data_IF_140731716041
#
_entry.id   IF_140731716041
#
_cell.length_a   1.000
_cell.length_b   1.000
_cell.length_c   1.000
_cell.angle_alpha   90.00
_cell.angle_beta   90.00
_cell.angle_gamma   90.00
#
_symmetry.space_group_name_H-M   'P 1'
#
loop_
_entity.id
_entity.type
_entity.pdbx_description
1 polymer ?
#
# COMPACT_ATOMS: atom_id res chain seq x y z
N UNK A 1 14.99 4.87 -3.80
CA UNK A 1 13.71 4.20 -3.75
C UNK A 1 12.93 2.98 -4.55
N UNK A 2 13.26 1.90 -4.69
CA UNK A 2 13.20 0.91 -5.46
C UNK A 2 11.74 0.19 -4.87
N UNK A 3 10.93 1.20 -4.67
CA UNK A 3 9.36 0.75 -4.50
C UNK A 3 8.96 -0.18 -5.55
N UNK A 4 8.88 -0.38 -7.24
CA UNK A 4 8.59 -0.66 -8.02
C UNK A 4 9.62 -2.10 -8.11
N UNK A 5 11.16 -2.03 -8.14
CA UNK A 5 11.47 -3.49 -7.91
C UNK A 5 11.39 -4.49 -7.05
N UNK A 6 11.13 -3.84 -5.60
CA UNK A 6 10.54 -4.69 -4.95
C UNK A 6 8.98 -5.45 -4.93
N UNK A 7 7.91 -4.48 -5.41
CA UNK A 7 6.93 -4.81 -5.97
C UNK A 7 6.62 -6.22 -6.95
N UNK A 8 7.81 -6.28 -7.65
CA UNK A 8 8.02 -6.52 -9.13
C UNK A 8 8.45 -8.14 -8.66
N UNK A 9 9.66 -8.05 -8.18
CA UNK A 9 10.28 -9.19 -7.23
C UNK A 9 8.66 -10.23 -6.62
N UNK A 10 8.44 -9.18 -5.71
CA UNK A 10 7.32 -10.33 -5.16
C UNK A 10 6.45 -11.08 -5.56
N UNK A 11 5.89 -9.81 -6.61
CA UNK A 11 5.08 -10.68 -7.81
C UNK A 11 5.52 -11.98 -8.60
N UNK A 12 6.52 -11.85 -9.07
CA UNK A 12 7.54 -13.12 -9.36
C UNK A 12 7.58 -14.22 -8.53
N UNK A 13 7.83 -13.80 -7.32
CA UNK A 13 8.60 -15.08 -6.84
C UNK A 13 7.41 -15.65 -5.90
N UNK A 14 6.03 -14.66 -5.52
CA UNK A 14 4.77 -15.52 -5.12
C UNK A 14 3.54 -15.88 -6.29
N UNK A 15 3.85 -15.32 -7.67
CA UNK A 15 2.75 -15.69 -8.25
C UNK A 15 1.51 -15.48 -8.24
N UNK A 16 0.69 -14.77 -6.94
CA UNK A 16 -0.34 -14.79 -7.03
C UNK A 16 -0.52 -13.22 -7.71
N UNK A 17 -1.45 -12.81 -7.67
CA UNK A 17 -2.18 -11.65 -8.55
C UNK A 17 -2.52 -10.50 -7.14
N UNK A 18 -2.21 -9.60 -7.53
CA UNK A 18 -2.54 -7.96 -6.53
C UNK A 18 -4.04 -7.43 -6.72
N UNK A 19 -4.64 -7.62 -5.62
CA UNK A 19 -5.58 -6.65 -5.11
C UNK A 19 -5.36 -5.18 -5.01
N UNK A 20 -4.02 -4.92 -4.24
CA UNK A 20 -4.03 -3.69 -3.79
C UNK A 20 -2.41 -3.67 -3.43
N UNK A 21 -1.85 -2.18 -3.45
CA UNK A 21 -0.24 -1.71 -2.72
C UNK A 21 -0.88 -0.62 -1.61
N UNK A 22 -0.41 -0.73 -0.62
CA UNK A 22 -0.10 0.05 0.51
C UNK A 22 1.26 0.15 0.78
N UNK A 23 1.59 1.79 0.79
CA UNK A 23 3.13 2.30 1.18
C UNK A 23 3.04 3.34 2.56
N UNK A 24 3.35 3.38 3.67
CA UNK A 24 2.72 3.85 4.77
C UNK A 24 4.51 4.37 5.28
N UNK A 25 4.82 5.60 5.42
CA UNK A 25 5.47 6.42 6.02
C UNK A 25 4.75 7.37 7.53
N UNK A 26 5.91 7.64 8.46
CA UNK A 26 6.11 8.81 9.17
C UNK A 26 6.37 9.76 8.67
N UNK A 27 6.14 11.14 9.18
CA UNK A 27 6.55 12.10 9.00
C UNK A 27 8.02 12.20 9.23
N UNK A 28 9.13 11.36 9.33
CA UNK A 28 10.01 11.80 10.00
C UNK A 28 11.04 11.32 8.87
N UNK A 29 12.41 12.25 8.33
CA UNK A 29 13.63 11.74 7.13
C UNK A 29 14.03 10.52 7.63
N UNK A 30 14.47 9.66 6.19
CA UNK A 30 15.47 8.56 7.02
C UNK A 30 14.80 7.22 8.14
N UNK A 31 13.79 7.72 8.66
CA UNK A 31 12.94 6.29 8.81
C UNK A 31 12.23 5.36 7.85
N UNK A 32 12.55 3.95 7.85
CA UNK A 32 11.94 3.08 7.25
C UNK A 32 10.35 3.16 6.72
N UNK A 33 10.08 2.60 5.76
CA UNK A 33 8.70 2.42 5.11
C UNK A 33 8.30 1.59 5.40
N UNK A 34 6.81 1.33 5.20
CA UNK A 34 6.35 -0.50 5.00
C UNK A 34 5.76 -0.38 4.05
N UNK A 35 6.03 -1.20 3.25
CA UNK A 35 5.84 -1.36 1.56
C UNK A 35 4.74 -2.92 1.96
N UNK A 36 3.19 -2.66 1.98
CA UNK A 36 2.38 -3.90 1.97
C UNK A 36 1.83 -4.24 0.63
N UNK A 37 1.70 -5.43 0.70
CA UNK A 37 1.18 -6.31 -0.94
C UNK A 37 -0.02 -7.09 -0.28
N UNK A 38 -0.78 -6.53 -0.94
CA UNK A 38 -2.40 -7.28 -0.72
C UNK A 38 -2.83 -8.28 -2.18
N UNK A 39 -2.92 -9.07 -1.94
CA UNK A 39 -2.57 -10.62 -2.50
C UNK A 39 -3.91 -11.13 -2.37
N UNK A 40 -4.26 -11.42 -4.02
CA UNK A 40 -5.73 -11.69 -4.38
C UNK A 40 -5.44 -13.70 -4.20
N UNK A 41 -6.77 -14.29 -3.48
CA UNK A 41 -6.81 -15.84 -3.42
C UNK A 41 -6.97 -16.43 -2.30
N UNK A 42 -6.75 -18.00 -2.20
CA UNK A 42 -7.23 -18.44 -1.02
C UNK A 42 -6.60 -19.74 -1.15
N UNK A 43 -5.91 -20.01 0.43
CA UNK A 43 -5.27 -21.03 0.66
C UNK A 43 -5.95 -22.14 1.73
N UNK A 44 -6.19 -23.22 1.53
CA UNK A 44 -6.42 -24.13 2.57
C UNK A 44 -5.94 -24.09 3.34
N UNK A 45 -6.67 -24.11 4.69
CA UNK A 45 -5.75 -23.80 5.94
C UNK A 45 -6.16 -25.62 6.30
N UNK A 46 -5.05 -25.95 6.97
CA UNK A 46 -5.59 -27.32 8.04
C UNK A 46 -5.83 -27.18 8.75
N UNK A 47 -7.00 -28.20 9.41
CA UNK A 47 -8.00 -28.46 10.52
C UNK A 47 -6.53 -27.68 11.72
N UNK A 48 -7.36 -27.63 12.85
CA UNK A 48 -6.72 -27.02 13.80
C UNK A 48 -6.64 -27.93 14.90
N UNK A 49 -7.15 -29.21 14.74
CA UNK A 49 -7.21 -30.15 15.61
C UNK A 49 -7.73 -31.29 14.61
N UNK A 50 -6.91 -32.49 14.83
CA UNK A 50 -6.84 -34.12 14.49
C UNK A 50 -8.46 -34.27 14.03
N UNK A 51 -9.80 -33.75 14.54
CA UNK A 51 -11.19 -34.25 13.57
C UNK A 51 -11.24 -34.38 12.24
N UNK A 52 -11.63 -34.85 11.72
CA UNK A 52 -11.89 -34.90 10.60
C UNK A 52 -12.68 -33.95 10.04
N UNK A 53 -12.45 -33.31 9.93
CA UNK A 53 -13.10 -31.47 9.88
C UNK A 53 -12.59 -31.02 7.75
N UNK A 54 -14.04 -30.21 7.71
CA UNK A 54 -13.30 -30.02 6.02
C UNK A 54 -12.46 -28.58 6.28
N UNK A 55 -11.91 -29.17 5.03
CA UNK A 55 -10.84 -28.64 5.03
C UNK A 55 -10.81 -26.62 4.60
N UNK A 56 -10.93 -25.75 5.49
CA UNK A 56 -11.18 -24.43 5.63
C UNK A 56 -10.61 -23.57 4.28
N UNK A 57 -11.02 -22.80 3.96
CA UNK A 57 -10.30 -21.99 3.02
C UNK A 57 -10.33 -20.77 3.68
N UNK A 58 -8.53 -20.02 3.45
CA UNK A 58 -8.37 -18.79 4.48
C UNK A 58 -8.03 -18.49 3.26
N UNK A 59 -8.13 -16.70 3.55
CA UNK A 59 -7.66 -15.57 2.42
C UNK A 59 -5.94 -15.58 2.70
N UNK A 60 -5.77 -15.44 0.99
CA UNK A 60 -3.92 -15.35 1.35
C UNK A 60 -4.08 -14.37 2.16
N UNK A 61 -2.74 -13.78 3.30
CA UNK A 61 -2.48 -13.20 3.87
C UNK A 61 -1.51 -11.71 3.24
N UNK A 62 -1.78 -10.40 3.60
CA UNK A 62 -1.03 -9.79 2.66
C UNK A 62 0.55 -9.84 3.35
N UNK A 63 1.65 -9.53 2.50
CA UNK A 63 3.06 -9.61 2.73
C UNK A 63 3.38 -8.01 2.97
N UNK A 64 3.79 -7.74 4.28
CA UNK A 64 3.76 -6.65 4.89
C UNK A 64 6.12 -6.36 4.72
N UNK A 65 6.57 -5.77 4.14
CA UNK A 65 8.21 -5.38 3.49
C UNK A 65 8.50 -4.02 4.47
N UNK A 66 9.57 -3.71 5.04
CA UNK A 66 10.30 -2.73 5.60
C UNK A 66 10.97 -2.25 4.64
N UNK A 67 11.07 -1.07 3.95
CA UNK A 67 12.12 -0.54 2.88
C UNK A 67 13.27 0.26 3.88
N UNK A 68 14.58 0.21 3.86
CA UNK A 68 15.18 0.95 4.61
C UNK A 68 16.15 2.27 3.56
N UNK A 69 15.68 2.46 2.68
CA UNK A 69 16.36 3.28 1.50
C UNK A 69 15.95 4.94 2.54
N UNK A 70 17.17 5.61 2.73
CA UNK A 70 17.23 6.70 2.70
C UNK A 70 16.29 7.77 2.14
N UNK A 71 15.99 8.31 2.71
CA UNK A 71 14.98 9.81 2.23
C UNK A 71 15.00 10.94 2.91
N UNK A 72 14.79 12.11 2.25
CA UNK A 72 15.04 13.61 3.05
C UNK A 72 13.65 14.28 2.96
N UNK A 73 12.86 14.07 1.83
CA UNK A 73 11.47 14.76 1.73
C UNK A 73 10.28 13.51 1.71
N UNK A 74 9.13 14.21 2.32
CA UNK A 74 8.31 12.74 1.69
C UNK A 74 7.89 13.02 0.25
N UNK A 75 7.65 13.99 -0.24
CA UNK A 75 7.80 14.21 -1.75
C UNK A 75 8.89 12.98 -2.48
N UNK A 76 10.40 12.44 -1.57
CA UNK A 76 10.95 11.27 -2.34
C UNK A 76 9.71 10.10 -2.33
N UNK A 77 9.47 9.76 -0.97
CA UNK A 77 8.57 8.75 -1.13
C UNK A 77 7.39 8.83 -1.97
N UNK A 78 6.87 10.18 -2.16
CA UNK A 78 5.35 10.36 -3.31
C UNK A 78 6.29 9.91 -4.41
N UNK A 79 7.11 10.42 -4.83
CA UNK A 79 7.72 10.03 -6.73
C UNK A 79 7.86 8.86 -6.61
N UNK A 80 8.55 8.29 -5.71
CA UNK A 80 8.50 6.54 -5.82
C UNK A 80 7.55 5.86 -6.07
N UNK A 81 6.34 6.34 -4.95
CA UNK A 81 5.14 5.67 -5.16
C UNK A 81 4.43 5.96 -6.47
N UNK A 82 4.21 7.11 -6.77
CA UNK A 82 4.17 7.53 -8.10
C UNK A 82 4.46 6.92 -9.57
N UNK A 83 5.74 7.01 -9.22
CA UNK A 83 6.77 6.08 -10.59
C UNK A 83 5.98 4.39 -10.41
N UNK A 84 5.93 3.73 -9.14
CA UNK A 84 5.66 2.10 -9.27
C UNK A 84 4.14 2.35 -9.46
N UNK A 85 3.23 3.15 -9.10
CA UNK A 85 1.93 3.15 -9.81
C UNK A 85 1.92 3.21 -11.51
N UNK A 86 2.08 4.12 -11.82
CA UNK A 86 2.22 4.49 -12.89
C UNK A 86 3.15 3.50 -14.03
N UNK A 87 4.10 2.98 -13.24
CA UNK A 87 4.41 1.83 -14.59
C UNK A 87 3.98 0.42 -14.31
N UNK A 88 3.06 0.07 -12.86
CA UNK A 88 2.61 -0.78 -13.26
C UNK A 88 1.41 -0.65 -13.39
N UNK A 89 0.79 0.28 -13.95
CA UNK A 89 -0.77 0.68 -14.99
C UNK A 89 -1.68 0.78 -13.89
N UNK A 90 -1.12 1.37 -12.79
CA UNK A 90 -2.54 1.95 -11.80
C UNK A 90 -3.16 3.02 -12.17
N UNK A 91 -4.96 3.00 -12.21
CA UNK A 91 -5.84 4.20 -12.90
C UNK A 91 -5.08 4.94 -11.70
N UNK A 92 -4.93 5.29 -10.28
CA UNK A 92 -4.95 6.15 -9.34
C UNK A 92 -3.16 6.01 -8.50
N UNK A 93 -3.44 7.01 -8.10
CA UNK A 93 -2.83 6.62 -6.25
C UNK A 93 -3.09 7.52 -5.70
N UNK A 94 -3.38 7.02 -4.36
CA UNK A 94 -4.45 7.89 -3.55
C UNK A 94 -3.49 8.07 -2.13
N UNK A 95 -2.84 9.50 -1.57
CA UNK A 95 -2.54 9.97 -0.54
C UNK A 95 -3.07 10.45 0.21
N UNK A 96 -3.18 9.23 1.30
CA UNK A 96 -4.25 9.81 2.67
C UNK A 96 -2.84 10.20 3.79
N UNK A 97 -3.46 11.91 4.26
CA UNK A 97 -2.79 11.73 5.56
C UNK A 97 -3.22 11.96 6.94
N UNK A 98 -3.17 11.00 8.12
CA UNK A 98 -3.86 10.79 9.25
C UNK A 98 -2.95 11.28 10.26
N UNK A 99 -4.03 11.90 11.13
CA UNK A 99 -3.79 13.17 12.35
C UNK A 99 -3.04 11.31 13.36
N UNK A 100 -2.51 12.19 14.54
CA UNK A 100 -2.00 11.33 15.59
C UNK A 100 -3.15 10.07 16.07
N UNK A 101 -3.03 9.03 16.13
CA UNK A 101 -3.97 8.15 16.89
C UNK A 101 -3.89 7.89 18.35
N UNK A 102 -3.16 8.55 19.20
CA UNK A 102 -3.22 9.11 20.74
C UNK A 102 -3.25 9.82 20.61
N UNK A 103 -4.15 10.97 20.35
CA UNK A 103 -4.69 12.53 21.09
C UNK A 103 -6.02 12.23 21.60
N UNK A 104 -5.94 12.91 22.60
CA UNK A 104 -7.70 12.68 23.43
C UNK A 104 -8.73 12.87 22.49
N UNK A 105 -9.51 12.26 22.71
CA UNK A 105 -11.02 11.94 21.39
C UNK A 105 -10.47 11.40 20.00
N UNK A 106 -9.43 11.02 19.63
CA UNK A 106 -9.65 10.24 18.57
C UNK A 106 -10.36 8.92 18.71
N UNK A 107 -10.86 8.51 17.53
CA UNK A 107 -11.34 7.48 17.55
C UNK A 107 -10.86 6.10 17.65
N UNK A 108 -11.34 5.12 18.29
CA UNK A 108 -10.40 3.47 17.96
C UNK A 108 -10.28 3.36 17.25
N UNK A 109 -11.36 3.09 16.15
CA UNK A 109 -10.79 2.53 14.66
C UNK A 109 -9.54 3.72 13.77
N UNK A 110 -9.38 4.78 14.80
CA UNK A 110 -8.24 5.34 13.63
C UNK A 110 -6.74 4.42 14.67
N UNK A 111 -6.87 4.23 15.51
CA UNK A 111 -5.63 3.13 16.16
C UNK A 111 -5.59 1.80 15.15
N UNK A 112 -6.67 1.12 15.29
CA UNK A 112 -6.85 0.08 14.28
C UNK A 112 -5.89 0.33 12.70
N UNK A 113 -7.02 1.25 11.84
CA UNK A 113 -6.19 2.36 10.96
C UNK A 113 -4.46 2.14 10.47
N UNK A 114 -4.19 2.66 11.99
CA UNK A 114 -3.04 3.20 12.10
C UNK A 114 -1.97 1.63 12.05
N UNK A 115 -2.47 0.77 12.80
CA UNK A 115 -2.24 -0.54 13.30
C UNK A 115 -2.00 -1.06 11.48
N UNK A 116 -2.98 -1.42 10.94
CA UNK A 116 -2.72 -1.52 9.77
C UNK A 116 -2.27 -1.39 8.75
N UNK A 117 -2.26 -0.01 8.27
CA UNK A 117 -1.00 0.96 7.55
C UNK A 117 0.36 0.20 7.24
N UNK A 118 0.90 -0.03 8.93
CA UNK A 118 2.15 -0.26 9.02
C UNK A 118 2.22 -2.00 9.27
N UNK A 119 1.18 -2.69 8.12
CA UNK A 119 1.14 -4.02 8.40
C UNK A 119 0.84 -5.02 9.50
N UNK A 120 0.34 -4.44 10.50
CA UNK A 120 -0.02 -4.97 11.66
C UNK A 120 -1.78 -5.71 11.70
N UNK A 121 -2.18 -6.49 12.47
CA UNK A 121 -3.56 -6.81 12.32
C UNK A 121 -3.44 -6.82 13.49
N UNK A 122 -4.86 -6.10 14.87
CA UNK A 122 -4.53 -6.71 16.26
C UNK A 122 -5.60 -7.59 16.35
N UNK A 123 -6.77 -7.85 15.23
CA UNK A 123 -7.50 -9.22 15.07
C UNK A 123 -7.44 -10.26 13.88
N UNK A 124 -7.18 -11.40 14.38
CA UNK A 124 -6.98 -12.40 12.98
C UNK A 124 -8.23 -12.69 12.78
N UNK A 125 -8.61 -13.07 11.53
CA UNK A 125 -9.66 -13.57 11.19
C UNK A 125 -9.75 -15.03 11.05
N UNK A 126 -10.55 -15.76 11.75
CA UNK A 126 -10.81 -17.05 12.04
C UNK A 126 -9.48 -17.71 12.05
N UNK A 127 -8.79 -16.96 12.89
CA UNK A 127 -7.42 -17.69 13.36
C UNK A 127 -6.38 -17.56 12.55
N UNK A 128 -6.64 -17.17 11.13
CA UNK A 128 -5.39 -16.81 10.49
C UNK A 128 -4.90 -15.56 10.20
N UNK A 129 -3.27 -15.33 10.45
CA UNK A 129 -3.12 -13.88 10.57
C UNK A 129 -3.23 -13.54 9.09
N UNK A 130 -3.80 -11.79 9.02
CA UNK A 130 -4.27 -11.41 8.11
C UNK A 130 -2.67 -10.54 7.07
N UNK A 131 -1.37 -10.52 8.03
CA UNK A 131 -0.56 -10.04 7.32
C UNK A 131 0.69 -11.07 7.55
N UNK A 132 1.30 -11.14 6.93
CA UNK A 132 2.91 -11.55 6.67
C UNK A 132 4.29 -10.31 6.88
N UNK A 133 4.80 -10.48 8.06
CA UNK A 133 5.54 -9.28 8.47
C UNK A 133 6.82 -9.55 7.65
N UNK A 134 8.06 -9.05 7.12
CA UNK A 134 9.32 -8.71 7.36
C UNK A 134 9.50 -7.07 7.66
N UNK A 135 9.42 -7.08 8.84
CA UNK A 135 9.38 -5.33 9.16
C UNK A 135 9.74 -5.38 10.63
N UNK A 136 11.35 -5.37 11.15
CA UNK A 136 11.72 -5.50 12.14
C UNK A 136 11.05 -4.12 12.77
N UNK A 137 11.16 -3.06 12.48
CA UNK A 137 11.42 -2.01 13.02
C UNK A 137 9.76 -1.71 13.39
N UNK A 138 8.62 -1.99 12.99
CA UNK A 138 7.32 -2.15 12.51
C UNK A 138 6.74 -1.62 14.14
N UNK A 139 6.72 -1.85 15.20
CA UNK A 139 6.45 -1.78 15.95
C UNK A 139 6.78 0.00 17.01
N UNK A 140 8.08 -0.11 16.29
CA UNK A 140 8.40 1.72 16.44
C UNK A 140 7.95 2.85 15.42
N UNK A 141 7.85 1.89 14.61
CA UNK A 141 7.06 2.97 13.21
C UNK A 141 5.61 3.42 13.68
N UNK A 142 5.06 2.54 14.43
CA UNK A 142 3.58 2.37 14.76
C UNK A 142 3.30 3.30 15.77
N UNK A 143 4.79 3.07 16.52
CA UNK A 143 4.49 4.24 18.02
C UNK A 143 4.92 5.66 17.64
N UNK A 144 5.55 5.92 16.40
CA UNK A 144 6.05 7.24 16.06
C UNK A 144 4.94 7.75 15.21
N UNK A 145 4.05 6.79 14.38
CA UNK A 145 2.72 6.85 13.83
C UNK A 145 1.68 7.33 14.70
N UNK A 146 1.22 6.79 15.98
CA UNK A 146 0.35 7.11 16.84
C UNK A 146 0.62 8.20 17.40
N UNK A 147 1.52 9.05 17.25
CA UNK A 147 1.88 10.33 18.53
C UNK A 147 2.51 11.54 17.34
N UNK A 148 3.01 10.95 15.76
CA UNK A 148 2.91 12.26 15.22
C UNK A 148 2.23 12.54 13.80
N UNK A 149 1.35 11.19 13.93
CA UNK A 149 0.79 11.25 12.48
C UNK A 149 1.65 10.45 11.27
N UNK A 150 0.70 9.90 10.25
CA UNK A 150 1.43 9.08 9.32
C UNK A 150 0.61 9.40 7.59
N UNK A 151 1.39 9.12 7.00
CA UNK A 151 0.68 8.91 5.13
C UNK A 151 0.99 7.87 4.96
N UNK A 152 0.11 7.60 4.05
CA UNK A 152 -0.67 6.04 3.42
C UNK A 152 -0.97 6.16 2.04
N UNK A 153 -0.26 5.69 1.11
CA UNK A 153 -0.07 5.90 -0.66
C UNK A 153 -1.09 4.51 -0.90
N UNK A 154 -1.80 4.65 -1.68
CA UNK A 154 -3.11 3.01 -1.90
C UNK A 154 -2.66 3.58 -3.46
N UNK A 155 -2.66 2.05 -4.56
CA UNK A 155 -3.10 1.84 -5.75
C UNK A 155 -3.03 0.35 -6.00
N UNK A 156 -3.76 0.17 -7.11
CA UNK A 156 -4.12 -0.78 -7.55
C UNK A 156 -3.75 -1.35 -9.09
N UNK A 157 -2.56 -2.03 -9.07
CA UNK A 157 -1.38 -2.64 -10.03
C UNK A 157 -2.53 -3.15 -11.12
N UNK A 158 -2.80 -2.85 -12.49
CA UNK A 158 -3.31 -3.28 -13.57
C UNK A 158 -2.25 -4.86 -13.85
N UNK A 159 -0.76 -4.32 -14.19
CA UNK A 159 0.05 -5.46 -14.08
C UNK A 159 0.68 -6.02 -12.54
N UNK A 160 0.36 -7.66 -13.10
CA UNK A 160 0.57 -8.60 -11.69
C UNK A 160 -0.84 -8.24 -11.11
N UNK A 161 -1.42 -7.64 -11.48
CA UNK A 161 -3.22 -7.43 -10.51
C UNK A 161 -4.13 -7.89 -11.20
N UNK A 162 -5.26 -7.98 -10.71
CA UNK A 162 -6.79 -8.09 -11.01
C UNK A 162 -7.49 -7.05 -11.68
N UNK A 163 -7.43 -5.86 -12.24
CA UNK A 163 -7.64 -4.85 -12.24
C UNK A 163 -7.49 -4.74 -14.34
N UNK A 164 -7.27 -5.31 -14.79
CA UNK A 164 -7.33 -5.17 -16.37
C UNK A 164 -8.64 -4.72 -16.84
N UNK A 165 -9.70 -4.90 -16.55
CA UNK A 165 -10.80 -5.28 -16.80
C UNK A 165 -11.81 -4.14 -16.13
N UNK A 166 -11.18 -3.47 -15.18
CA UNK A 166 -12.17 -2.50 -14.29
C UNK A 166 -12.61 -1.01 -14.83
N UNK A 167 -11.19 -0.57 -15.40
CA UNK A 167 -11.69 0.87 -17.10
C UNK A 167 -10.63 0.88 -17.85
N UNK A 168 -11.35 1.24 -18.92
CA UNK A 168 -10.54 1.32 -20.40
C UNK A 168 -9.65 2.18 -20.66
N UNK A 169 -8.28 1.86 -20.59
CA UNK A 169 -7.12 3.21 -20.28
C UNK A 169 -6.44 3.03 -21.40
N UNK A 170 -6.27 3.89 -22.12
CA UNK A 170 -5.40 4.10 -23.70
C UNK A 170 -4.13 4.44 -23.52
N UNK A 171 -3.44 4.72 -22.11
CA UNK A 171 -2.20 4.91 -22.23
C UNK A 171 -1.36 3.54 -21.67
N UNK A 172 -2.05 2.20 -21.99
CA UNK A 172 -1.28 1.09 -21.04
C UNK A 172 -0.70 0.41 -22.43
N UNK A 173 0.34 -0.24 -21.75
CA UNK A 173 0.69 -1.29 -22.71
C UNK A 173 0.25 -2.39 -22.68
N UNK A 174 0.46 -3.26 -23.79
CA UNK A 174 -0.35 -4.40 -23.88
C UNK A 174 -0.51 -5.55 -22.20
N UNK A 175 0.58 -5.42 -21.91
CA UNK A 175 0.86 -6.34 -20.74
C UNK A 175 0.53 -5.50 -19.48
N UNK A 176 -0.13 -4.38 -19.45
CA UNK A 176 -0.58 -3.77 -18.99
C UNK A 176 0.29 -2.68 -17.82
N UNK A 177 1.18 -2.26 -18.30
CA UNK A 177 2.57 -1.61 -17.79
C UNK A 177 2.40 -0.27 -18.58
N UNK A 178 3.18 0.22 -18.04
CA UNK A 178 3.18 2.15 -19.07
C UNK A 178 4.74 2.68 -18.87
N UNK A 179 5.18 3.08 -19.79
CA UNK A 179 6.62 3.25 -20.02
C UNK A 179 6.87 4.79 -19.16
N UNK A 180 8.06 4.47 -18.43
CA UNK A 180 8.51 5.88 -17.82
C UNK A 180 8.69 7.21 -18.16
N UNK A 181 8.35 7.96 -17.77
CA UNK A 181 8.71 7.85 -16.32
C UNK A 181 7.44 8.86 -15.86
N UNK A 182 6.53 8.55 -14.93
CA UNK A 182 5.59 8.89 -14.15
C UNK A 182 5.09 10.70 -14.83
N UNK A 183 4.07 11.32 -15.41
CA UNK A 183 4.10 12.16 -16.02
C UNK A 183 3.49 13.30 -15.01
N UNK A 184 3.21 13.02 -13.64
CA UNK A 184 3.04 13.56 -12.53
C UNK A 184 3.77 14.17 -11.60
N UNK A 185 3.67 15.20 -11.10
CA UNK A 185 4.61 15.57 -10.12
C UNK A 185 3.78 15.87 -8.78
N UNK A 186 4.04 15.26 -8.22
CA UNK A 186 3.38 15.46 -6.79
C UNK A 186 3.08 16.53 -5.70
N UNK A 187 2.16 16.51 -5.01
CA UNK A 187 1.75 17.64 -4.18
C UNK A 187 2.05 17.21 -2.84
N UNK A 188 3.28 18.73 -2.34
CA UNK A 188 3.66 18.78 -0.97
C UNK A 188 2.59 18.56 0.21
N UNK A 189 3.26 17.10 0.65
CA UNK A 189 2.06 16.62 2.00
C UNK A 189 2.25 18.10 2.57
N UNK A 190 0.87 18.20 3.42
CA UNK A 190 1.25 19.51 4.68
C UNK A 190 1.02 18.48 6.00
N UNK A 191 1.45 17.37 6.13
CA UNK A 191 0.94 16.40 7.59
C UNK A 191 0.36 16.72 8.34
N UNK A 192 -1.08 17.13 8.40
CA UNK A 192 -2.43 18.04 9.21
C UNK A 192 -3.07 16.74 9.68
N UNK A 193 -2.93 15.92 8.76
CA UNK A 193 -3.47 14.68 9.28
C UNK A 193 -5.20 14.42 8.61
N UNK A 194 -5.49 15.04 7.81
CA UNK A 194 -7.16 16.00 7.49
C UNK A 194 -6.70 15.60 6.04
N UNK A 195 -5.86 15.06 4.86
CA UNK A 195 -5.90 15.35 3.50
C UNK A 195 -6.04 13.90 3.00
N UNK A 196 -6.66 13.85 1.29
CA UNK A 196 -6.33 13.34 1.03
C UNK A 196 -6.65 13.77 -0.46
N UNK A 197 -5.33 13.17 -1.53
CA UNK A 197 -4.63 13.74 -2.69
C UNK A 197 -4.97 12.29 -3.62
N UNK A 198 -5.29 12.54 -4.57
CA UNK A 198 -5.82 11.65 -5.78
C UNK A 198 -4.98 12.07 -6.93
N UNK A 199 -3.93 10.93 -7.03
CA UNK A 199 -3.43 11.41 -8.68
C UNK A 199 -3.88 10.15 -9.82
N UNK A 200 -4.26 10.99 -10.88
CA UNK A 200 -5.03 10.48 -11.64
C UNK A 200 -4.39 10.20 -13.33
N UNK A 201 -4.09 8.91 -13.49
CA UNK A 201 -3.18 8.53 -14.59
C UNK A 201 -3.67 8.57 -16.12
N UNK A 202 -5.13 7.76 -16.03
CA UNK A 202 -5.86 7.86 -16.94
C UNK A 202 -7.10 8.66 -17.67
N UNK A 203 -7.25 9.83 -18.29
CA UNK A 203 -7.94 10.80 -19.01
C UNK A 203 -7.34 10.87 -20.22
N UNK A 204 -8.26 10.36 -21.48
CA UNK A 204 -7.76 10.53 -22.43
C UNK A 204 -7.31 12.32 -23.40
N UNK A 205 -7.04 12.95 -22.33
CA UNK A 205 -6.65 14.59 -22.30
C UNK A 205 -5.18 15.01 -21.68
N UNK A 206 -4.83 13.84 -21.84
CA UNK A 206 -2.99 14.44 -22.05
C UNK A 206 -2.52 15.06 -20.80
N UNK A 207 -3.15 15.75 -19.94
CA UNK A 207 -2.88 16.13 -18.61
C UNK A 207 -3.45 15.64 -17.84
N UNK A 208 -2.47 14.45 -16.85
CA UNK A 208 -2.95 14.09 -15.45
C UNK A 208 -3.96 14.95 -14.43
N UNK A 209 -4.69 14.66 -13.65
CA UNK A 209 -4.80 15.81 -12.91
C UNK A 209 -4.71 15.20 -11.34
N UNK A 210 -4.30 15.81 -10.26
CA UNK A 210 -4.59 15.90 -8.88
C UNK A 210 -5.56 16.89 -8.63
N UNK A 211 -6.78 15.70 -7.63
CA UNK A 211 -7.64 16.62 -6.48
C UNK A 211 -7.67 16.12 -5.38
N UNK A 212 -7.23 17.12 -4.81
CA UNK A 212 -7.29 17.33 -2.83
C UNK A 212 -8.49 17.93 -2.41
N UNK A 213 -8.89 16.91 -1.43
CA UNK A 213 -10.38 16.60 -1.04
C UNK A 213 -9.87 16.63 1.06
#
# INVERSE_FOLDING_TARGET
MEILECITEQISGNRLPLVGVTVAAVPCPDTPIILSLHWHGFRKQAPVDDAAGEVALASVPSTSLQLNERWRDLLDVDVATLEAGWELGAWDVVRAEYAPCMRPGAAAAEAVDCLRAFGACPVPYRGSDLFVAEAPDMDELIQIAAQSGYLCWQFRPVHGGIWSDVQGDATLNADGTRTPHCPLAPVRPQCEGKRRTVYRFGESSGLGRHSVS
#
